data_IF_349395284917
#
_entry.id   IF_349395284917
#
_cell.length_a   1.000
_cell.length_b   1.000
_cell.length_c   1.000
_cell.angle_alpha   90.00
_cell.angle_beta   90.00
_cell.angle_gamma   90.00
#
_symmetry.space_group_name_H-M   'P 1'
#
loop_
_entity.id
_entity.type
_entity.pdbx_description
1 polymer ?
#
# COMPACT_ATOMS: atom_id res chain seq x y z
N UNK A 1 -0.95 -12.78 -3.84
CA UNK A 1 -1.72 -12.61 -2.40
C UNK A 1 -1.35 -11.76 -1.83
N UNK A 2 -2.06 -10.49 -1.34
CA UNK A 2 -1.52 -9.42 -0.62
C UNK A 2 -1.32 -10.00 0.60
N UNK A 3 0.34 -9.35 1.07
CA UNK A 3 0.51 -9.50 2.46
C UNK A 3 -0.15 -8.63 4.09
N UNK A 4 -0.62 -9.72 4.84
CA UNK A 4 -0.74 -8.87 5.84
C UNK A 4 0.24 -8.12 6.44
N UNK A 5 0.07 -6.93 7.52
CA UNK A 5 0.91 -5.86 7.53
C UNK A 5 0.90 -5.76 9.16
N UNK A 6 1.84 -6.01 9.38
CA UNK A 6 1.98 -5.66 10.65
C UNK A 6 2.73 -4.62 11.10
N UNK A 7 2.56 -3.35 12.39
CA UNK A 7 3.19 -2.08 11.94
C UNK A 7 3.02 -1.67 13.91
N UNK A 8 3.85 -1.59 13.82
CA UNK A 8 3.92 -0.91 15.62
C UNK A 8 4.01 1.05 15.51
N UNK A 9 2.87 1.23 15.74
CA UNK A 9 3.11 2.93 16.73
C UNK A 9 3.00 3.37 18.20
N UNK A 10 4.50 3.82 18.34
CA UNK A 10 4.91 4.08 19.59
C UNK A 10 4.10 2.44 20.73
N UNK A 11 3.32 2.64 21.03
CA UNK A 11 2.94 1.29 22.19
C UNK A 11 1.86 0.78 21.46
N UNK A 12 1.79 1.16 20.08
CA UNK A 12 0.29 0.53 19.92
C UNK A 12 0.70 -0.21 18.44
N UNK A 13 0.10 -1.51 18.69
CA UNK A 13 0.45 -2.68 17.73
C UNK A 13 -0.67 -3.09 16.85
N UNK A 14 -0.24 -2.87 15.00
CA UNK A 14 -1.81 -2.98 14.25
C UNK A 14 -1.33 -3.90 13.41
N UNK A 15 -2.59 -5.00 13.36
CA UNK A 15 -2.07 -6.23 12.38
C UNK A 15 -3.32 -5.01 10.78
N UNK A 16 -2.86 -5.14 9.63
CA UNK A 16 -3.62 -4.49 9.25
C UNK A 16 -3.95 -6.07 7.49
N UNK A 17 -5.32 -6.12 7.21
CA UNK A 17 -5.57 -7.25 6.37
C UNK A 17 -6.27 -6.61 5.24
N UNK A 18 -6.72 -7.45 3.77
CA UNK A 18 -7.49 -6.70 2.96
C UNK A 18 -8.03 -8.02 1.79
N UNK A 19 -8.71 -8.00 1.88
CA UNK A 19 -9.07 -8.82 0.42
C UNK A 19 -10.28 -8.51 -0.48
N UNK A 20 -10.76 -9.48 -1.41
CA UNK A 20 -11.80 -9.05 -2.58
C UNK A 20 -12.52 -9.83 -1.88
N UNK A 21 -13.77 -8.96 -2.00
CA UNK A 21 -15.29 -9.06 -1.99
C UNK A 21 -16.32 -8.86 -2.64
N UNK A 22 -17.12 -9.29 -3.35
CA UNK A 22 -18.70 -8.96 -3.75
C UNK A 22 -19.18 -7.95 -2.98
N UNK A 23 -19.86 -7.11 -3.51
CA UNK A 23 -20.74 -5.92 -2.99
C UNK A 23 -22.10 -5.83 -3.58
N UNK A 24 -22.77 -4.90 -2.90
CA UNK A 24 -24.37 -5.33 -3.47
C UNK A 24 -24.23 -4.37 -4.62
N UNK A 25 -23.17 -3.83 -4.99
CA UNK A 25 -22.98 -2.57 -6.25
C UNK A 25 -22.72 -3.35 -7.43
N UNK A 26 -22.68 -4.96 -7.45
CA UNK A 26 -22.73 -5.70 -8.56
C UNK A 26 -21.10 -6.06 -8.95
N UNK A 27 -20.04 -5.71 -8.42
CA UNK A 27 -18.92 -5.22 -8.43
C UNK A 27 -17.69 -5.35 -7.50
N UNK A 28 -16.66 -6.23 -7.57
CA UNK A 28 -15.95 -6.55 -6.82
C UNK A 28 -15.11 -5.37 -5.69
N UNK A 29 -14.88 -5.36 -4.21
CA UNK A 29 -14.92 -4.15 -3.59
C UNK A 29 -13.69 -4.52 -2.66
N UNK A 30 -12.68 -3.45 -2.07
CA UNK A 30 -11.73 -3.80 -0.93
C UNK A 30 -12.26 -3.85 0.17
N UNK A 31 -12.30 -5.37 0.70
CA UNK A 31 -12.75 -5.73 2.50
C UNK A 31 -11.29 -5.32 2.83
N UNK A 32 -11.22 -4.52 3.92
CA UNK A 32 -10.30 -4.50 4.61
C UNK A 32 -10.12 -3.91 6.23
N UNK A 33 -9.46 -4.36 7.10
CA UNK A 33 -9.34 -4.80 8.57
C UNK A 33 -8.39 -4.01 9.46
N UNK A 34 -8.32 -3.66 10.24
CA UNK A 34 -7.26 -3.39 11.32
C UNK A 34 -7.71 -4.05 12.54
N UNK A 35 -6.62 -5.32 13.17
CA UNK A 35 -6.63 -5.52 14.43
C UNK A 35 -5.58 -4.78 15.06
N UNK A 36 -5.81 -4.68 16.61
CA UNK A 36 -4.85 -4.05 17.67
C UNK A 36 -4.45 -5.47 18.19
N UNK A 37 -3.06 -5.45 18.66
CA UNK A 37 -2.52 -6.42 19.12
C UNK A 37 -2.45 -6.06 20.80
N UNK A 38 -3.19 -6.64 21.76
CA UNK A 38 -3.50 -6.53 23.15
C UNK A 38 -1.85 -7.03 24.16
N UNK A 39 -2.12 -6.41 24.76
CA UNK A 39 -0.40 -6.60 25.94
C UNK A 39 -0.45 -8.33 26.40
N UNK A 40 -1.30 -8.93 26.37
CA UNK A 40 -1.47 -10.63 26.34
C UNK A 40 -0.78 -11.42 24.84
N UNK A 41 -0.99 -10.16 23.59
CA UNK A 41 -1.24 -10.67 22.55
C UNK A 41 -2.49 -11.52 22.00
N UNK A 42 -3.19 -11.25 22.26
CA UNK A 42 -4.79 -11.07 21.83
C UNK A 42 -4.95 -10.18 20.73
N UNK A 43 -5.71 -10.55 19.28
CA UNK A 43 -5.90 -10.18 18.65
C UNK A 43 -7.22 -9.67 18.61
N UNK A 44 -7.39 -8.34 18.64
CA UNK A 44 -8.84 -7.64 18.54
C UNK A 44 -9.40 -6.93 17.00
N UNK A 45 -10.14 -6.75 16.82
CA UNK A 45 -10.74 -6.48 15.79
C UNK A 45 -11.22 -4.98 16.17
N UNK A 46 -10.03 -3.48 15.14
CA UNK A 46 -10.59 -2.95 15.76
C UNK A 46 -11.41 -1.83 15.10
N UNK A 47 -10.64 -2.46 13.69
CA UNK A 47 -12.14 -1.59 12.33
C UNK A 47 -11.94 -2.17 11.22
N UNK A 48 -13.22 -2.26 10.30
CA UNK A 48 -13.17 -2.91 9.07
C UNK A 48 -14.23 -1.67 8.26
N UNK A 49 -13.94 -2.21 7.28
CA UNK A 49 -14.58 -1.15 5.90
C UNK A 49 -14.70 -1.76 4.83
N UNK A 50 -15.57 -1.86 3.91
CA UNK A 50 -15.82 -2.04 2.44
C UNK A 50 -15.65 -1.25 1.74
N UNK A 51 -14.38 -1.08 0.92
CA UNK A 51 -14.61 0.33 -0.26
C UNK A 51 -14.93 -0.25 -1.75
N UNK A 52 -15.86 0.54 -1.86
CA UNK A 52 -16.47 0.09 -3.54
C UNK A 52 -17.92 1.12 -3.88
N UNK A 53 -16.95 2.37 -3.41
CA UNK A 53 -18.03 4.17 -4.04
C UNK A 53 -19.03 4.13 -5.32
N UNK A 54 -18.56 2.96 -6.17
CA UNK A 54 -19.23 2.99 -7.53
C UNK A 54 -19.53 1.34 -7.89
N UNK A 55 -19.83 1.53 -9.35
CA UNK A 55 -19.99 -0.43 -9.49
C UNK A 55 -18.82 -0.83 -10.58
N UNK A 56 -17.82 0.11 -10.24
CA UNK A 56 -16.01 -0.25 -10.99
C UNK A 56 -15.85 -1.64 -9.93
N UNK A 57 -15.07 -2.39 -10.70
CA UNK A 57 -14.09 -3.19 -9.74
C UNK A 57 -12.84 -3.15 -9.10
N UNK A 58 -13.12 -3.22 -7.90
CA UNK A 58 -11.29 -2.92 -7.33
C UNK A 58 -11.11 -4.67 -6.53
N UNK A 59 -9.61 -5.17 -7.12
CA UNK A 59 -9.33 -6.27 -6.42
C UNK A 59 -8.17 -6.36 -6.58
N UNK A 60 -7.36 -7.67 -5.45
CA UNK A 60 -5.83 -7.63 -5.53
C UNK A 60 -5.12 -6.56 -4.88
N UNK A 61 -6.27 -6.22 -3.75
CA UNK A 61 -5.11 -5.07 -2.78
C UNK A 61 -4.49 -4.99 -2.24
N UNK A 62 -3.43 -4.24 -1.48
CA UNK A 62 -2.33 -4.45 -1.05
C UNK A 62 -2.38 -2.94 0.33
N UNK A 63 -2.39 -3.34 1.38
CA UNK A 63 -2.21 -2.38 2.29
C UNK A 63 -1.30 -2.35 2.84
N UNK A 64 -0.76 -0.76 3.41
CA UNK A 64 0.18 -0.04 3.88
C UNK A 64 -0.28 0.48 5.25
N UNK A 65 0.45 0.38 6.54
CA UNK A 65 0.33 1.51 7.32
C UNK A 65 1.58 2.60 7.83
N UNK A 66 1.55 3.79 7.53
CA UNK A 66 2.58 4.73 7.94
C UNK A 66 2.78 4.63 9.11
N UNK A 67 3.69 5.94 9.71
CA UNK A 67 3.98 6.25 11.30
C UNK A 67 3.02 7.06 11.63
N UNK A 68 2.07 7.47 11.19
CA UNK A 68 0.96 8.43 11.81
C UNK A 68 -0.48 7.53 11.95
N UNK A 69 0.22 5.87 11.40
CA UNK A 69 -1.08 4.96 11.60
C UNK A 69 -2.22 5.03 10.74
N UNK A 70 -1.96 6.06 10.10
CA UNK A 70 -2.75 6.36 8.17
C UNK A 70 -2.56 4.92 7.77
N UNK A 71 -3.77 4.40 6.71
CA UNK A 71 -3.76 3.53 6.28
C UNK A 71 -3.70 3.85 4.52
N UNK A 72 -2.69 3.09 3.84
CA UNK A 72 -3.29 3.14 2.38
C UNK A 72 -3.09 2.16 1.69
N UNK A 73 -3.90 2.06 0.62
CA UNK A 73 -4.32 0.59 0.07
C UNK A 73 -4.20 0.78 -1.44
N UNK A 74 -3.77 0.06 -2.27
CA UNK A 74 -3.53 0.44 -3.22
C UNK A 74 -3.97 -0.92 -3.84
N UNK A 75 -4.56 -0.72 -5.10
CA UNK A 75 -5.79 -2.33 -6.27
C UNK A 75 -5.79 -1.98 -7.59
N UNK A 76 -5.71 -3.07 -7.81
CA UNK A 76 -6.22 -2.70 -9.51
C UNK A 76 -7.81 -2.50 -9.56
N UNK A 77 -8.13 -1.25 -10.18
CA UNK A 77 -9.27 -1.05 -11.23
C UNK A 77 -9.71 -1.21 -12.11
N UNK A 78 -11.02 -1.49 -12.31
CA UNK A 78 -11.51 -1.29 -13.99
C UNK A 78 -13.11 -1.94 -13.89
N UNK A 79 -13.76 -2.14 -15.10
CA UNK A 79 -14.90 -2.55 -15.27
C UNK A 79 -15.81 -1.33 -16.53
N UNK A 80 -16.48 -1.69 -17.07
CA UNK A 80 -16.84 -0.90 -18.35
C UNK A 80 -17.51 0.74 -17.69
N UNK A 81 -16.45 1.60 -18.52
CA UNK A 81 -16.16 1.76 -19.70
C UNK A 81 -14.42 1.78 -19.74
N UNK A 82 -13.78 1.52 -18.35
CA UNK A 82 -12.58 1.73 -18.01
C UNK A 82 -12.05 0.33 -17.56
N UNK A 83 -10.68 0.19 -18.83
CA UNK A 83 -9.60 -1.06 -18.65
C UNK A 83 -9.03 -1.42 -17.29
N UNK A 84 -8.34 -1.88 -17.14
CA UNK A 84 -7.60 -2.67 -16.36
C UNK A 84 -6.48 -1.36 -15.68
N UNK A 85 -6.56 -0.68 -14.31
CA UNK A 85 -5.48 -0.23 -14.30
C UNK A 85 -5.24 0.12 -12.61
N UNK A 86 -4.18 1.26 -12.15
CA UNK A 86 -3.90 1.31 -10.69
C UNK A 86 -4.54 2.20 -9.73
N UNK A 87 -5.14 2.06 -8.31
CA UNK A 87 -5.54 3.11 -7.77
C UNK A 87 -5.43 3.05 -6.37
N UNK A 88 -5.74 3.74 -5.61
CA UNK A 88 -5.13 3.91 -3.98
C UNK A 88 -6.65 4.75 -3.34
N UNK A 89 -7.00 4.49 -2.42
CA UNK A 89 -7.41 4.81 -0.95
C UNK A 89 -6.91 5.06 -0.03
N UNK A 90 -7.47 5.74 0.56
CA UNK A 90 -6.73 5.72 2.35
C UNK A 90 -7.58 6.46 3.10
N UNK A 91 -6.64 6.53 4.48
CA UNK A 91 -7.79 6.53 5.57
C UNK A 91 -6.27 7.37 6.75
N UNK A 92 -6.96 8.96 7.42
CA UNK A 92 -6.00 9.10 8.33
C UNK A 92 -6.28 8.43 9.50
N UNK A 93 -5.29 8.18 10.27
CA UNK A 93 -5.85 7.76 11.95
C UNK A 93 -6.88 8.37 13.12
N UNK A 94 -6.93 9.52 12.08
CA UNK A 94 -8.20 10.35 13.05
C UNK A 94 -9.58 9.98 12.29
N UNK A 95 -9.92 9.59 11.01
CA UNK A 95 -11.15 9.31 10.46
C UNK A 95 -11.75 8.51 11.08
N UNK A 96 -13.65 8.84 10.55
CA UNK A 96 -14.45 7.99 11.33
C UNK A 96 -14.07 6.14 10.97
N UNK A 97 -14.13 5.20 11.88
CA UNK A 97 -13.89 4.19 12.08
C UNK A 97 -14.62 3.24 10.77
N UNK A 98 -13.90 2.99 9.91
CA UNK A 98 -14.55 1.90 8.34
C UNK A 98 -14.43 2.35 7.59
N UNK A 99 -14.45 3.75 7.39
CA UNK A 99 -13.91 4.37 6.47
C UNK A 99 -12.91 4.86 5.70
N UNK A 100 -12.31 5.02 4.58
CA UNK A 100 -11.17 5.59 3.37
C UNK A 100 -11.80 6.76 2.62
N UNK A 101 -11.50 7.72 3.77
CA UNK A 101 -12.15 8.95 3.45
C UNK A 101 -11.08 10.37 2.26
N UNK A 102 -10.11 9.40 2.45
CA UNK A 102 -9.40 10.27 1.18
C UNK A 102 -9.68 9.53 0.00
N UNK A 103 -10.33 10.62 -1.44
CA UNK A 103 -10.54 10.49 -2.55
C UNK A 103 -9.98 9.10 -2.89
N UNK A 104 -10.08 8.06 -3.99
CA UNK A 104 -9.64 7.47 -4.96
C UNK A 104 -8.80 8.25 -5.35
N UNK A 105 -7.36 8.14 -5.88
CA UNK A 105 -6.69 8.75 -6.61
C UNK A 105 -6.08 7.74 -8.14
N UNK A 106 -5.42 7.77 -8.94
CA UNK A 106 -4.94 7.26 -10.17
C UNK A 106 -3.74 6.98 -10.41
N UNK A 107 -2.88 5.55 -10.32
CA UNK A 107 -1.34 5.83 -10.53
C UNK A 107 -1.39 5.73 -11.78
N UNK A 108 -2.00 5.18 -12.61
CA UNK A 108 -2.30 5.00 -13.92
C UNK A 108 -3.48 4.06 -14.45
N UNK A 109 -3.99 4.65 -15.59
CA UNK A 109 -5.47 4.54 -15.96
C UNK A 109 -4.68 3.07 -17.29
N UNK A 110 -5.49 1.84 -17.39
CA UNK A 110 -5.35 0.74 -18.48
C UNK A 110 -6.19 1.20 -20.13
N UNK A 111 -5.46 1.00 -20.89
CA UNK A 111 -6.19 1.17 -22.24
C UNK A 111 -6.42 -0.01 -22.97
N UNK A 112 -6.09 -0.96 -22.10
CA UNK A 112 -6.29 -2.60 -22.62
C UNK A 112 -6.72 -3.73 -22.05
N UNK A 113 -7.44 -4.78 -22.22
CA UNK A 113 -8.19 -5.65 -22.19
C UNK A 113 -6.95 -7.26 -21.87
N UNK A 114 -6.80 -7.82 -20.84
CA UNK A 114 -6.51 -9.18 -21.00
C UNK A 114 -7.42 -10.31 -21.07
N UNK A 115 -6.59 -10.65 -22.50
CA UNK A 115 -7.54 -11.59 -23.21
C UNK A 115 -7.52 -13.21 -23.49
N UNK A 116 -5.43 -13.19 -23.25
CA UNK A 116 -4.75 -14.68 -23.12
C UNK A 116 -4.06 -15.40 -21.70
N UNK A 117 -4.98 -14.99 -20.87
CA UNK A 117 -4.28 -15.61 -19.72
C UNK A 117 -5.04 -14.95 -18.35
N UNK A 118 -5.07 -15.79 -17.33
CA UNK A 118 -6.14 -15.97 -15.98
C UNK A 118 -4.95 -15.33 -14.81
N UNK A 119 -3.88 -15.22 -15.29
CA UNK A 119 -2.84 -14.53 -14.40
C UNK A 119 -2.67 -12.90 -14.20
N UNK A 120 -2.52 -12.14 -13.06
CA UNK A 120 -2.79 -10.98 -12.81
C UNK A 120 -2.73 -10.18 -11.36
N UNK A 121 -1.34 -9.20 -11.42
CA UNK A 121 -0.76 -9.14 -9.85
C UNK A 121 -0.37 -10.07 -9.33
N UNK A 122 0.04 -11.05 -9.80
CA UNK A 122 0.92 -11.81 -9.29
C UNK A 122 1.88 -11.21 -8.10
N UNK A 123 2.78 -9.96 -8.74
CA UNK A 123 3.54 -9.65 -7.82
C UNK A 123 3.29 -7.71 -7.06
N UNK A 124 1.99 -8.07 -6.65
CA UNK A 124 1.46 -6.69 -6.76
C UNK A 124 1.30 -6.29 -5.03
N UNK A 125 1.94 -5.35 -4.60
CA UNK A 125 2.39 -5.31 -3.72
C UNK A 125 2.26 -3.71 -2.98
N UNK A 126 2.29 -3.44 -1.96
CA UNK A 126 2.48 -1.64 -0.99
C UNK A 126 3.76 -2.14 -0.01
N UNK A 127 4.68 -0.93 -0.20
CA UNK A 127 5.52 -1.14 0.75
C UNK A 127 6.04 0.13 1.54
N UNK A 128 6.24 -0.12 2.76
CA UNK A 128 7.15 1.40 3.24
C UNK A 128 8.26 1.82 3.41
N UNK A 129 8.34 2.80 2.48
CA UNK A 129 9.93 3.64 2.50
C UNK A 129 10.25 3.78 4.04
N UNK A 130 11.32 2.67 4.36
CA UNK A 130 12.12 2.96 5.78
C UNK A 130 12.67 4.15 5.90
N UNK A 131 13.24 4.81 4.48
CA UNK A 131 14.13 6.09 5.33
C UNK A 131 13.18 6.97 5.57
N UNK A 132 11.65 7.27 5.61
CA UNK A 132 11.02 8.24 6.09
C UNK A 132 9.71 7.98 6.69
N UNK A 133 9.70 6.25 6.85
CA UNK A 133 8.54 5.71 7.52
C UNK A 133 7.09 6.55 7.10
N UNK A 134 7.24 7.39 6.13
CA UNK A 134 5.91 7.86 5.59
C UNK A 134 5.29 7.56 4.00
N UNK A 135 6.02 7.31 3.19
CA UNK A 135 6.10 6.96 2.20
C UNK A 135 5.72 5.81 1.72
N UNK A 136 4.38 5.50 1.30
CA UNK A 136 3.89 4.05 0.36
C UNK A 136 4.21 4.03 -0.54
N UNK A 137 5.32 2.96 -0.96
CA UNK A 137 5.10 2.46 -2.35
C UNK A 137 3.97 1.49 -3.10
N UNK A 138 4.07 1.78 -4.42
CA UNK A 138 2.52 0.73 -4.93
C UNK A 138 3.74 0.38 -6.17
N UNK A 139 3.66 -1.26 -6.28
CA UNK A 139 3.86 -1.87 -7.91
C UNK A 139 2.19 -2.61 -7.71
N UNK A 140 1.85 -2.54 -9.28
CA UNK A 140 1.07 -3.10 -9.85
C UNK A 140 1.00 -3.40 -11.48
N UNK A 141 -0.05 -3.34 -11.99
CA UNK A 141 -0.37 -4.34 -13.10
C UNK A 141 -1.25 -3.30 -13.80
N UNK A 142 -1.00 -3.09 -14.63
CA UNK A 142 -1.81 -2.36 -16.12
C UNK A 142 -1.34 -2.58 -17.49
N UNK A 143 -2.87 -2.51 -18.30
CA UNK A 143 -2.69 -2.86 -19.79
C UNK A 143 -2.41 -1.54 -20.71
N UNK A 144 -1.71 -1.59 -21.70
CA UNK A 144 -1.64 -0.46 -22.70
C UNK A 144 -2.24 -1.53 -24.17
N UNK A 145 -2.56 -0.24 -24.80
CA UNK A 145 -3.63 -0.20 -25.71
C UNK A 145 -2.66 -1.11 -27.09
N UNK A 146 -3.56 -2.28 -26.96
CA UNK A 146 -2.59 -3.67 -28.11
C UNK A 146 -1.92 -4.25 -27.47
N UNK A 147 -1.35 -4.24 -26.21
CA UNK A 147 -0.62 -5.20 -25.69
C UNK A 147 -0.80 -6.57 -25.38
N UNK A 148 -0.13 -7.44 -25.50
CA UNK A 148 -0.80 -8.96 -25.49
C UNK A 148 -0.59 -9.07 -23.78
N UNK A 149 0.75 -8.64 -23.15
CA UNK A 149 0.69 -8.84 -22.07
C UNK A 149 0.55 -7.79 -20.99
N UNK A 150 0.61 -8.25 -19.56
CA UNK A 150 0.37 -6.30 -18.68
C UNK A 150 1.69 -6.39 -18.71
N UNK A 151 1.96 -4.80 -18.16
CA UNK A 151 3.21 -3.51 -18.03
C UNK A 151 2.56 -3.45 -16.47
N UNK A 152 3.81 -3.42 -15.59
CA UNK A 152 3.61 -2.71 -14.18
C UNK A 152 4.31 -1.50 -14.20
N UNK A 153 3.40 -0.52 -13.41
CA UNK A 153 3.63 0.95 -12.99
C UNK A 153 3.87 0.69 -11.48
N UNK A 154 4.90 1.40 -10.81
CA UNK A 154 5.50 1.66 -9.65
C UNK A 154 5.42 3.55 -9.55
N UNK A 155 4.18 3.73 -8.23
CA UNK A 155 3.82 5.00 -7.74
C UNK A 155 4.67 5.21 -6.22
N UNK A 156 4.63 5.89 -5.51
CA UNK A 156 4.56 6.17 -4.13
C UNK A 156 3.40 7.50 -3.52
N UNK A 157 2.75 7.41 -2.58
CA UNK A 157 2.06 8.27 -1.86
C UNK A 157 2.53 8.55 -0.60
N UNK A 158 2.28 10.05 -0.07
CA UNK A 158 2.41 10.09 0.81
C UNK A 158 0.85 10.58 2.04
N UNK A 159 0.48 9.95 3.07
CA UNK A 159 -0.56 10.71 3.49
C UNK A 159 -0.73 12.06 4.20
N UNK A 160 -1.42 12.66 4.24
CA UNK A 160 -1.76 14.25 4.63
C UNK A 160 -1.49 14.00 6.30
N UNK A 161 -0.32 14.76 7.01
CA UNK A 161 0.15 14.89 8.51
C UNK A 161 1.00 14.05 8.64
N UNK A 162 1.58 12.96 7.92
CA UNK A 162 2.71 12.22 7.94
C UNK A 162 3.87 12.49 7.83
N UNK A 163 4.53 13.16 8.89
CA UNK A 163 5.90 14.10 8.84
C UNK A 163 7.40 13.37 8.40
N UNK A 164 8.47 12.77 8.31
CA UNK A 164 9.63 12.19 8.51
C UNK A 164 10.35 12.03 9.89
N UNK A 165 10.56 10.99 10.43
CA UNK A 165 11.29 11.38 11.55
C UNK A 165 12.46 12.53 11.67
N UNK A 166 12.85 13.11 12.54
CA UNK A 166 13.46 14.06 12.06
C UNK A 166 14.86 13.31 11.96
N UNK A 167 15.77 13.78 10.61
CA UNK A 167 17.20 13.03 11.07
C UNK A 167 18.16 13.05 12.16
N UNK A 168 18.99 12.36 13.00
CA UNK A 168 19.72 12.36 13.84
C UNK A 168 20.48 13.21 13.32
N UNK A 169 20.89 13.93 14.33
CA UNK A 169 21.80 14.94 13.98
C UNK A 169 23.34 14.15 13.52
N UNK A 170 24.01 14.18 12.50
CA UNK A 170 24.96 13.44 11.90
C UNK A 170 25.97 13.81 13.02
N UNK A 171 26.40 12.77 14.01
CA UNK A 171 27.92 12.66 14.41
C UNK A 171 28.96 12.54 13.64
N UNK A 172 29.38 13.49 13.82
CA UNK A 172 30.79 14.16 13.31
C UNK A 172 31.53 12.55 12.91
N UNK A 173 31.79 12.40 11.51
CA UNK A 173 32.56 11.22 10.94
C UNK A 173 33.62 11.08 11.94
N UNK A 174 33.95 10.55 12.22
CA UNK A 174 35.13 10.17 13.03
C UNK A 174 36.04 9.53 11.66
N UNK A 175 37.25 10.84 11.62
CA UNK A 175 38.38 10.92 10.91
C UNK A 175 38.81 9.35 10.57
N UNK A 176 38.37 9.13 9.06
CA UNK A 176 39.41 7.93 9.17
C UNK A 176 40.38 7.62 9.29
N UNK A 177 41.44 6.59 9.77
CA UNK A 177 42.78 6.82 10.38
C UNK A 177 43.44 6.33 8.91
N UNK A 178 44.80 6.90 8.97
CA UNK A 178 45.30 7.28 7.73
C UNK A 178 45.53 5.55 7.09
N UNK A 179 45.30 4.80 6.33
CA UNK A 179 46.00 3.68 5.85
C UNK A 179 47.69 3.45 5.83
N UNK A 180 47.78 1.94 6.72
CA UNK A 180 48.93 1.95 7.14
C UNK A 180 49.45 1.07 5.31
N UNK A 181 50.62 1.44 4.69
CA UNK A 181 50.76 0.66 4.06
C UNK A 181 51.79 -0.59 4.49
N UNK A 182 51.64 -1.68 4.04
CA UNK A 182 52.00 -2.80 4.58
C UNK A 182 52.83 -3.28 3.64
N UNK A 183 54.32 -2.50 3.63
CA UNK A 183 55.56 -3.23 2.74
C UNK A 183 55.51 -5.10 2.61
N UNK A 184 54.92 -6.12 2.33
CA UNK A 184 55.41 -7.15 1.43
C UNK A 184 56.88 -7.00 1.78
N UNK A 185 57.20 -8.27 2.28
CA UNK A 185 59.34 -9.02 1.74
C UNK A 185 59.29 -9.08 0.62
#
# INVERSE_FOLDING_TARGET
MARVVYRRVGTRESIVAVHSVNTAAGAGGVRWYEFRVGARRQLQLFQQGTYAPDSSYRWMASPAMDRAGNIGIGYSFGGTPHFAGQRFAARLATDPKGMLTLREAVLVEGAGAQANTLRWEDYTQTAMDPSDDCTIWYVGDYLRAGDANYSTRIGAFRLPGCRPPKAPARRNARPTPPATTVKRP
#
